data_IF_230325676744
#
_entry.id   IF_230325676744
#
_cell.length_a   1.000
_cell.length_b   1.000
_cell.length_c   1.000
_cell.angle_alpha   90.00
_cell.angle_beta   90.00
_cell.angle_gamma   90.00
#
_symmetry.space_group_name_H-M   'P 1'
#
loop_
_entity.id
_entity.type
_entity.pdbx_description
1 polymer ?
#
# COMPACT_ATOMS: atom_id res chain seq x y z
N UNK A 1 -7.23 3.91 23.22
CA UNK A 1 -7.37 4.89 22.82
C UNK A 1 -7.42 5.22 21.23
N UNK A 2 -8.19 5.53 20.84
CA UNK A 2 -8.21 5.42 18.93
C UNK A 2 -7.37 7.17 18.75
N UNK A 3 -6.21 6.89 18.07
CA UNK A 3 -5.25 7.69 17.64
C UNK A 3 -6.32 9.09 16.54
N UNK A 4 -6.58 10.18 16.51
CA UNK A 4 -6.88 10.64 15.42
C UNK A 4 -6.16 10.57 14.12
N UNK A 5 -6.32 10.12 13.21
CA UNK A 5 -5.02 10.07 12.12
C UNK A 5 -5.59 10.35 10.67
N UNK A 6 -5.30 10.83 9.85
CA UNK A 6 -5.67 10.69 8.14
C UNK A 6 -4.62 9.99 7.65
N UNK A 7 -4.38 8.12 8.36
CA UNK A 7 -3.57 7.67 7.64
C UNK A 7 -3.82 7.19 5.91
N UNK A 8 -4.75 7.44 5.73
CA UNK A 8 -5.19 6.56 4.58
C UNK A 8 -5.10 7.88 3.41
N UNK A 9 -5.16 9.29 3.61
CA UNK A 9 -4.66 10.15 3.07
C UNK A 9 -3.05 10.30 2.94
N UNK A 10 -2.27 10.13 3.69
CA UNK A 10 -1.02 9.98 3.82
C UNK A 10 -0.08 8.81 3.42
N UNK A 11 -0.74 7.42 3.39
CA UNK A 11 -0.12 6.77 2.33
C UNK A 11 -0.67 6.55 1.20
N UNK A 12 -2.11 7.18 0.87
CA UNK A 12 -2.28 6.89 -0.72
C UNK A 12 -1.30 8.37 -1.35
N UNK A 13 -1.11 9.02 -0.85
CA UNK A 13 -0.27 10.19 -1.34
C UNK A 13 1.32 9.64 -1.65
N UNK A 14 2.08 8.86 -0.78
CA UNK A 14 3.25 8.84 -0.94
C UNK A 14 2.80 7.47 -2.28
N UNK A 15 2.07 6.53 -1.93
CA UNK A 15 1.66 5.19 -3.20
C UNK A 15 1.84 6.41 -4.61
N UNK A 16 1.02 7.52 -4.34
CA UNK A 16 0.65 8.69 -5.48
C UNK A 16 1.91 9.32 -6.91
N UNK A 17 3.39 9.59 -5.58
CA UNK A 17 4.24 9.33 -5.63
C UNK A 17 5.31 8.77 -6.62
N UNK A 18 4.73 7.51 -6.07
CA UNK A 18 5.49 6.51 -6.65
C UNK A 18 5.32 6.19 -7.84
N UNK A 19 3.74 6.01 -8.22
CA UNK A 19 3.14 5.74 -9.39
C UNK A 19 3.64 6.60 -10.55
N UNK A 20 3.27 8.22 -10.07
CA UNK A 20 3.86 9.29 -11.13
C UNK A 20 5.50 9.39 -11.44
N UNK A 21 6.83 8.78 -10.44
CA UNK A 21 7.94 8.60 -10.48
C UNK A 21 7.93 7.59 -11.89
N UNK A 22 7.17 6.06 -11.56
CA UNK A 22 7.27 5.19 -12.21
C UNK A 22 6.63 6.04 -13.67
N UNK A 23 5.63 6.58 -14.23
CA UNK A 23 5.19 7.09 -15.47
C UNK A 23 5.66 8.23 -15.61
N UNK A 24 6.52 9.17 -15.15
CA UNK A 24 7.67 9.71 -15.87
C UNK A 24 8.26 9.27 -15.97
N UNK A 25 9.33 8.07 -15.93
CA UNK A 25 10.65 7.59 -16.24
C UNK A 25 9.68 6.68 -17.04
N UNK A 26 9.17 5.66 -17.29
CA UNK A 26 7.99 5.15 -18.42
C UNK A 26 8.07 6.50 -19.59
N UNK A 27 7.56 7.60 -19.44
CA UNK A 27 7.30 8.69 -20.42
C UNK A 27 8.88 9.15 -20.95
N UNK A 28 10.11 9.09 -19.94
CA UNK A 28 11.04 9.42 -20.62
C UNK A 28 12.00 8.48 -21.53
N UNK A 29 11.68 6.90 -21.31
CA UNK A 29 12.33 6.17 -22.38
C UNK A 29 11.38 6.00 -23.41
N UNK A 30 9.93 6.50 -23.63
CA UNK A 30 9.35 6.29 -24.78
C UNK A 30 8.47 7.08 -25.43
N UNK A 31 8.56 8.41 -24.86
CA UNK A 31 7.82 9.45 -24.93
C UNK A 31 6.35 9.67 -24.66
N UNK A 32 6.06 8.88 -24.08
CA UNK A 32 4.83 8.62 -24.38
C UNK A 32 4.13 8.61 -22.84
N UNK A 33 2.89 9.61 -22.57
CA UNK A 33 2.33 9.46 -20.78
C UNK A 33 1.79 8.46 -20.32
N UNK A 34 1.48 8.57 -19.42
CA UNK A 34 0.69 7.51 -18.84
C UNK A 34 -0.58 8.25 -17.75
N UNK A 35 -1.51 7.34 -17.95
CA UNK A 35 -3.09 7.82 -17.02
C UNK A 35 -2.65 6.78 -15.70
N UNK A 36 -2.61 7.24 -15.03
CA UNK A 36 -2.26 6.24 -13.27
C UNK A 36 -3.37 6.69 -12.51
N UNK A 37 -4.06 5.71 -11.92
CA UNK A 37 -5.09 5.19 -10.68
C UNK A 37 -4.38 5.37 -9.43
N UNK A 38 -4.88 5.71 -8.35
CA UNK A 38 -4.28 5.41 -7.15
C UNK A 38 -5.00 4.93 -6.07
N UNK A 39 -5.97 4.14 -6.20
CA UNK A 39 -7.41 4.06 -5.01
C UNK A 39 -7.02 4.03 -3.74
N UNK A 40 -7.88 4.73 -3.06
CA UNK A 40 -7.50 4.72 -1.61
C UNK A 40 -7.76 3.23 -0.71
N UNK A 41 -8.72 2.94 -1.51
CA UNK A 41 -9.20 1.71 -0.97
C UNK A 41 -8.18 0.49 -0.78
N UNK A 42 -7.51 -0.24 -2.58
CA UNK A 42 -6.86 -1.05 -2.31
C UNK A 42 -5.00 -0.36 -1.62
N UNK A 43 -4.94 0.86 -1.87
CA UNK A 43 -3.54 1.11 -1.05
C UNK A 43 -3.73 0.97 0.28
N UNK A 44 -4.83 1.23 0.94
CA UNK A 44 -4.90 0.64 2.76
C UNK A 44 -4.93 -0.87 2.71
N UNK A 45 -5.81 -1.51 1.83
CA UNK A 45 -5.63 -3.07 1.72
C UNK A 45 -4.08 -3.33 1.80
N UNK A 46 -3.50 -2.81 0.63
CA UNK A 46 -2.12 -3.27 0.43
C UNK A 46 -1.01 -3.18 1.70
N UNK A 47 -1.41 -1.54 2.48
CA UNK A 47 -0.73 -0.80 3.49
C UNK A 47 -0.62 -1.76 4.77
N UNK A 48 -2.23 -2.74 4.82
CA UNK A 48 -2.46 -2.97 6.04
C UNK A 48 -2.20 -4.21 6.19
N UNK A 49 -2.22 -5.06 4.73
CA UNK A 49 -2.53 -6.57 4.38
C UNK A 49 -0.99 -7.35 5.32
N UNK A 50 0.06 -6.77 5.51
CA UNK A 50 1.25 -7.23 5.82
C UNK A 50 0.99 -7.67 7.08
N UNK A 51 0.78 -6.60 8.14
CA UNK A 51 0.53 -6.76 9.50
C UNK A 51 -1.09 -7.74 9.50
N UNK A 52 -1.98 -8.20 8.89
CA UNK A 52 -3.30 -9.05 8.82
C UNK A 52 -2.77 -10.49 8.13
N UNK A 53 -2.12 -10.27 7.56
CA UNK A 53 -1.59 -11.83 7.34
C UNK A 53 -0.55 -12.57 9.02
N UNK A 54 -0.05 -11.80 9.17
CA UNK A 54 0.62 -12.26 10.73
C UNK A 54 1.14 -13.85 10.53
N UNK A 55 1.10 -14.23 11.18
CA UNK A 55 1.58 -16.04 11.47
C UNK A 55 1.41 -16.80 10.54
N UNK A 56 0.11 -16.50 9.11
CA UNK A 56 -0.22 -17.20 8.39
C UNK A 56 0.51 -16.45 7.08
N UNK A 57 1.59 -15.81 6.85
CA UNK A 57 2.46 -15.29 5.83
C UNK A 57 3.89 -16.50 5.59
N UNK A 58 4.01 -17.20 7.00
CA UNK A 58 4.96 -18.08 7.28
C UNK A 58 4.52 -19.57 6.77
N UNK A 59 5.91 -20.14 5.99
CA UNK A 59 5.96 -21.54 5.41
C UNK A 59 7.04 -22.55 6.53
N UNK A 60 6.60 -23.26 7.02
CA UNK A 60 5.10 -23.55 7.90
C UNK A 60 4.06 -22.27 8.33
N UNK A 61 3.28 -22.18 8.15
CA UNK A 61 2.28 -20.77 9.21
C UNK A 61 2.41 -21.04 10.79
N UNK A 62 2.98 -19.80 11.38
CA UNK A 62 3.20 -19.59 12.53
C UNK A 62 2.09 -19.48 13.46
N UNK A 63 1.15 -19.34 13.21
CA UNK A 63 -0.21 -18.03 13.51
C UNK A 63 -1.45 -18.20 12.80
N UNK A 64 -2.30 -17.71 12.82
CA UNK A 64 -3.55 -17.05 12.79
C UNK A 64 -3.42 -15.95 11.74
N UNK A 65 -4.17 -15.47 10.43
CA UNK A 65 -4.07 -14.08 10.69
C UNK A 65 -5.15 -13.12 11.40
N UNK A 66 -4.62 -11.97 10.86
CA UNK A 66 -4.93 -10.65 12.00
C UNK A 66 -4.02 -10.23 13.26
N UNK A 67 -4.12 -9.04 13.39
CA UNK A 67 -3.02 -8.54 14.64
C UNK A 67 -3.47 -8.73 16.12
N UNK A 68 -2.36 -9.45 16.73
CA UNK A 68 -3.13 -9.94 17.85
C UNK A 68 -2.91 -8.23 18.92
N UNK A 69 -4.13 -8.05 19.17
CA UNK A 69 -4.12 -6.75 20.24
C UNK A 69 -3.16 -6.80 21.54
N UNK A 70 -2.15 -6.62 22.15
CA UNK A 70 -2.04 -6.80 23.46
C UNK A 70 -2.33 -5.48 24.27
#
# INVERSE_FOLDING_TARGET
>A
DFVPNIIADKTTGVMAVNLLLAALYKREKTGQGAHVEVPMFETMVSFTFVEQMAGRAFSPALGEPGYERV
#
